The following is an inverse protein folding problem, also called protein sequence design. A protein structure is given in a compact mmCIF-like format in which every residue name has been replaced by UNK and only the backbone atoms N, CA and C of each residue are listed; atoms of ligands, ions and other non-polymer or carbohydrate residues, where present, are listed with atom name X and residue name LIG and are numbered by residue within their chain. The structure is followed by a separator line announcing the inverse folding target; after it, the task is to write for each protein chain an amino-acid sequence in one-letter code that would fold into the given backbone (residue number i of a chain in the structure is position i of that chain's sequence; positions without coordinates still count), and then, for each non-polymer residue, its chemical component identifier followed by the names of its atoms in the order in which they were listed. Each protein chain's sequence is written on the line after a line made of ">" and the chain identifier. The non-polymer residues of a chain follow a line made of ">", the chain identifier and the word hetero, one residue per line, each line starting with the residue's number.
data_IF_183935067221
#
_entry.id   IF_183935067221
#
_cell.length_a   1.000
_cell.length_b   1.000
_cell.length_c   1.000
_cell.angle_alpha   90.00
_cell.angle_beta   90.00
_cell.angle_gamma   90.00
#
_symmetry.space_group_name_H-M   'P 1'
#
loop_
_entity.id
_entity.type
_entity.pdbx_description
1 polymer ?
#
# COMPACT_ATOMS: atom_id res chain seq x y z
N UNK A 1 6.80 -13.28 -31.00
CA UNK A 1 7.64 -13.57 -29.73
C UNK A 1 6.39 -13.14 -28.62
N UNK A 2 5.84 -14.32 -27.65
CA UNK A 2 4.93 -14.13 -27.21
C UNK A 2 4.96 -13.14 -25.86
N UNK A 3 4.53 -12.33 -25.73
CA UNK A 3 4.49 -10.81 -24.82
C UNK A 3 4.06 -11.90 -23.84
N UNK A 4 4.81 -12.50 -22.95
CA UNK A 4 4.54 -13.16 -21.90
C UNK A 4 4.07 -12.29 -20.63
N UNK A 5 2.88 -11.65 -20.35
CA UNK A 5 2.66 -10.78 -19.86
C UNK A 5 1.57 -11.11 -18.66
N UNK A 6 1.87 -11.05 -17.28
CA UNK A 6 1.33 -11.19 -15.95
C UNK A 6 0.26 -10.51 -16.08
N UNK A 7 -0.78 -10.98 -15.42
CA UNK A 7 -2.17 -9.62 -14.51
C UNK A 7 -1.33 -8.66 -13.80
N UNK A 8 -0.03 -8.81 -13.26
CA UNK A 8 0.46 -7.63 -12.57
C UNK A 8 1.52 -6.78 -13.10
N UNK A 9 2.47 -7.44 -14.08
CA UNK A 9 3.47 -6.60 -14.95
C UNK A 9 3.69 -7.18 -15.97
N UNK A 10 4.54 -6.31 -16.75
CA UNK A 10 5.67 -6.76 -18.02
C UNK A 10 6.90 -7.38 -17.58
N UNK A 11 7.74 -8.15 -18.50
CA UNK A 11 8.59 -8.44 -18.12
C UNK A 11 10.05 -7.27 -18.40
N UNK A 12 9.38 -6.62 -19.40
CA UNK A 12 10.30 -5.14 -19.35
C UNK A 12 9.96 -4.52 -18.55
N UNK A 13 8.81 -3.87 -17.55
CA UNK A 13 8.66 -3.23 -16.64
C UNK A 13 9.48 -3.50 -15.55
N UNK A 14 10.10 -4.77 -15.32
CA UNK A 14 10.56 -5.41 -14.07
C UNK A 14 11.73 -4.71 -14.56
N UNK A 15 12.29 -4.96 -15.34
CA UNK A 15 13.86 -4.57 -15.91
C UNK A 15 14.03 -3.22 -16.26
N UNK A 16 12.94 -2.37 -15.92
CA UNK A 16 13.19 -1.01 -16.43
C UNK A 16 12.95 -0.53 -15.08
N UNK A 17 13.99 0.74 -14.70
CA UNK A 17 13.37 1.24 -13.39
C UNK A 17 13.31 3.04 -14.40
N UNK A 18 12.35 3.39 -13.95
CA UNK A 18 11.68 4.81 -14.50
C UNK A 18 11.06 5.78 -13.34
N UNK A 19 10.90 6.47 -13.68
CA UNK A 19 10.58 7.54 -12.40
C UNK A 19 9.80 7.13 -11.53
N UNK A 20 8.90 7.25 -12.03
CA UNK A 20 7.57 6.50 -11.43
C UNK A 20 7.93 5.72 -10.28
N UNK A 21 8.41 4.71 -10.87
CA UNK A 21 9.37 4.01 -10.14
C UNK A 21 9.90 3.90 -8.49
N UNK A 22 10.61 5.37 -8.65
CA UNK A 22 11.41 5.66 -7.66
C UNK A 22 10.43 6.60 -7.01
N UNK A 23 9.53 7.40 -7.44
CA UNK A 23 8.43 7.92 -6.18
C UNK A 23 7.52 7.07 -5.96
N UNK A 24 7.17 6.27 -6.48
CA UNK A 24 6.24 5.08 -5.45
C UNK A 24 7.14 4.48 -4.37
N UNK A 25 8.41 3.99 -4.49
CA UNK A 25 9.28 3.89 -3.21
C UNK A 25 9.55 4.77 -2.31
N UNK A 26 10.07 6.17 -2.87
CA UNK A 26 9.83 7.03 -2.34
C UNK A 26 8.42 7.59 -1.62
N UNK A 27 7.64 7.20 -1.66
CA UNK A 27 5.83 7.05 -1.41
C UNK A 27 5.60 6.28 -0.07
N UNK A 28 6.17 5.15 -0.28
CA UNK A 28 6.31 3.60 0.49
C UNK A 28 7.35 3.80 1.39
N UNK A 29 8.38 4.73 1.68
CA UNK A 29 8.84 4.75 2.40
C UNK A 29 8.55 6.26 3.17
N UNK A 30 7.98 6.79 2.80
CA UNK A 30 7.00 8.07 3.51
C UNK A 30 6.09 7.37 4.61
N UNK A 31 5.40 6.88 4.04
CA UNK A 31 4.34 5.97 4.51
C UNK A 31 4.31 5.20 5.39
N UNK A 32 5.64 4.35 5.24
CA UNK A 32 6.49 3.92 6.68
C UNK A 32 6.67 4.11 7.90
N UNK A 33 7.38 5.27 7.53
CA UNK A 33 7.95 6.51 8.44
C UNK A 33 6.40 6.71 9.52
N UNK A 34 5.43 7.48 7.94
CA UNK A 34 4.16 7.85 8.69
C UNK A 34 3.41 6.81 10.16
N UNK A 35 3.34 5.84 9.79
CA UNK A 35 2.89 4.38 9.76
C UNK A 35 3.20 3.97 11.67
N UNK A 36 4.86 4.17 11.59
CA UNK A 36 5.48 3.60 12.25
C UNK A 36 5.45 4.74 13.58
N UNK A 37 5.22 5.91 12.85
CA UNK A 37 5.04 6.76 14.66
C UNK A 37 3.83 7.27 15.12
N UNK A 38 2.70 6.70 13.84
CA UNK A 38 1.34 6.19 14.35
C UNK A 38 1.25 5.15 15.35
N UNK A 39 2.35 3.91 15.26
CA UNK A 39 1.66 2.68 16.51
C UNK A 39 2.63 3.24 17.49
N UNK A 40 3.97 3.72 16.90
CA UNK A 40 4.63 4.12 18.64
C UNK A 40 4.45 5.37 19.37
N UNK A 41 3.67 6.27 18.86
CA UNK A 41 3.84 7.69 19.45
C UNK A 41 2.29 7.99 19.34
N UNK A 42 1.64 7.94 17.93
CA UNK A 42 0.11 8.68 18.30
C UNK A 42 -0.62 7.83 18.64
N UNK A 43 -0.63 6.34 18.46
CA UNK A 43 -1.54 5.45 19.16
C UNK A 43 -1.56 5.35 20.75
N UNK A 44 0.13 4.98 21.33
CA UNK A 44 -0.21 4.94 22.83
C UNK A 44 -0.71 6.58 23.40
N UNK A 45 -0.41 7.52 22.64
CA UNK A 45 -1.29 9.15 23.30
C UNK A 45 -2.60 9.00 23.49
N UNK A 46 -3.19 8.62 22.18
CA UNK A 46 -5.04 8.47 22.09
C UNK A 46 -5.37 7.00 23.31
N UNK A 47 -4.39 6.16 23.70
CA UNK A 47 -4.50 5.19 24.68
C UNK A 47 -4.57 6.11 25.90
N UNK A 48 -3.17 6.28 25.98
CA UNK A 48 -2.76 7.05 27.88
C UNK A 48 -3.88 8.56 28.09
N UNK A 49 -4.13 8.88 27.10
CA UNK A 49 -5.01 9.97 27.21
C UNK A 49 -6.92 10.04 26.99
N UNK A 50 -6.91 8.83 26.76
CA UNK A 50 -8.58 8.08 26.81
C UNK A 50 -9.43 9.01 25.59
N UNK A 51 -8.35 9.43 24.77
CA UNK A 51 -9.13 10.11 23.57
C UNK A 51 -9.85 9.32 22.50
N UNK A 52 -11.00 9.39 22.67
CA UNK A 52 -11.85 8.96 21.82
C UNK A 52 -11.51 9.39 19.99
N UNK A 53 -11.15 8.37 19.02
CA UNK A 53 -10.61 8.84 17.89
C UNK A 53 -11.15 8.34 16.58
N UNK A 54 -12.23 7.71 17.04
CA UNK A 54 -12.94 6.85 16.38
C UNK A 54 -12.23 5.54 15.77
N UNK A 55 -11.52 5.04 16.71
CA UNK A 55 -10.56 4.11 16.04
C UNK A 55 -9.72 3.77 14.97
N UNK A 56 -9.19 5.04 14.78
CA UNK A 56 -8.06 5.72 14.00
C UNK A 56 -6.61 4.88 14.64
N UNK A 57 -6.83 4.90 15.27
CA UNK A 57 -5.34 4.65 16.82
C UNK A 57 -5.52 2.56 16.41
N UNK A 58 -6.23 2.12 16.47
CA UNK A 58 -6.47 0.80 16.17
C UNK A 58 -6.06 0.66 15.23
N UNK A 59 -6.68 1.35 14.22
CA UNK A 59 -6.64 1.02 12.75
C UNK A 59 -5.74 1.57 12.05
N UNK A 60 -4.69 2.30 12.46
CA UNK A 60 -3.24 3.05 11.68
C UNK A 60 -2.45 2.09 11.49
N UNK A 61 -2.13 0.65 11.67
CA UNK A 61 -1.53 -0.49 11.09
C UNK A 61 -1.42 -0.17 10.19
N UNK A 62 -3.14 -0.79 9.77
CA UNK A 62 -3.77 -1.31 8.77
C UNK A 62 -3.57 -0.64 7.34
N UNK A 63 -4.22 0.76 8.09
CA UNK A 63 -4.39 1.65 7.15
C UNK A 63 -3.23 2.33 6.63
N UNK A 64 -2.19 2.28 7.26
CA UNK A 64 -0.73 2.80 6.86
C UNK A 64 -0.07 1.86 6.24
N UNK A 65 -0.15 0.57 6.77
CA UNK A 65 0.35 -0.95 6.21
C UNK A 65 0.17 -0.97 4.70
N UNK A 66 -1.01 -1.04 4.74
CA UNK A 66 -1.29 -1.08 2.82
C UNK A 66 -1.10 -0.46 1.86
N UNK A 67 -0.94 0.75 2.49
CA UNK A 67 -0.75 2.05 1.71
C UNK A 67 0.88 1.75 1.59
N UNK A 68 1.94 1.34 2.19
CA UNK A 68 3.44 0.76 1.75
C UNK A 68 3.74 -0.01 0.84
N UNK A 69 2.61 -0.99 1.50
CA UNK A 69 2.58 -2.40 0.69
C UNK A 69 2.01 -2.44 -0.69
N UNK A 70 1.10 -1.59 -0.88
CA UNK A 70 0.71 -1.07 -2.87
C UNK A 70 1.74 -0.39 -3.23
N UNK A 71 2.95 0.37 -2.24
CA UNK A 71 2.80 1.67 -2.95
C UNK A 71 4.91 0.93 -3.21
N UNK A 72 5.22 -0.25 -2.42
CA UNK A 72 6.46 -0.58 -2.26
C UNK A 72 6.21 -1.62 -3.87
N UNK A 73 4.81 -2.51 -3.87
CA UNK A 73 4.86 -3.63 -4.69
C UNK A 73 5.18 -2.65 -6.12
N UNK A 74 4.15 -1.61 -6.12
CA UNK A 74 4.30 -0.83 -7.63
C UNK A 74 5.56 -0.79 -7.60
N UNK A 75 6.83 0.13 -6.80
CA UNK A 75 7.91 0.16 -6.82
C UNK A 75 8.55 -1.21 -7.59
N UNK A 76 8.35 -2.31 -6.94
CA UNK A 76 9.16 -3.34 -7.21
C UNK A 76 8.36 -4.35 -8.42
N UNK A 77 7.54 -4.05 -9.14
CA UNK A 77 7.00 -4.84 -10.09
C UNK A 77 6.56 -3.83 -11.47
N UNK A 78 7.66 -2.22 -11.22
CA UNK A 78 6.43 -1.26 -12.47
C UNK A 78 5.62 -1.23 -13.14
N UNK A 79 4.57 -1.70 -12.50
CA UNK A 79 3.31 -2.08 -13.11
C UNK A 79 2.51 -1.05 -14.10
N UNK A 80 2.76 -1.29 -15.48
CA UNK A 80 2.10 -0.46 -16.31
C UNK A 80 0.81 0.02 -16.04
N UNK A 81 0.09 0.94 -16.68
CA UNK A 81 -1.29 1.30 -16.52
C UNK A 81 -2.27 0.73 -15.71
N UNK A 82 -3.05 -0.01 -16.04
CA UNK A 82 -4.39 -0.37 -15.81
C UNK A 82 -3.84 -1.27 -14.59
N UNK A 83 -2.50 -2.15 -14.82
CA UNK A 83 -1.74 -3.29 -13.88
C UNK A 83 -1.86 -3.25 -12.56
N UNK A 84 -1.70 -1.88 -12.63
CA UNK A 84 -1.37 -0.76 -11.27
C UNK A 84 -2.62 -1.04 -10.25
N UNK A 85 -3.85 -1.15 -10.58
CA UNK A 85 -5.33 -1.21 -10.20
C UNK A 85 -5.31 -2.85 -9.77
N UNK A 86 -4.73 -3.71 -10.63
CA UNK A 86 -4.88 -5.63 -10.15
C UNK A 86 -3.93 -5.51 -8.77
N UNK A 87 -2.95 -4.61 -8.92
CA UNK A 87 -1.98 -4.52 -8.00
C UNK A 87 -2.65 -4.31 -6.21
N UNK A 88 -3.44 -3.33 -7.06
CA UNK A 88 -4.01 -2.47 -5.29
C UNK A 88 -5.16 -3.39 -5.05
N UNK A 89 -5.97 -3.85 -5.86
CA UNK A 89 -6.71 -4.65 -5.81
C UNK A 89 -6.76 -6.42 -5.13
N UNK A 90 -5.70 -6.69 -5.63
CA UNK A 90 -4.78 -7.51 -5.10
C UNK A 90 -4.58 -7.46 -3.21
N UNK A 91 -3.93 -6.45 -3.54
CA UNK A 91 -3.26 -6.26 -1.69
C UNK A 91 -4.46 -6.28 -0.99
N UNK A 92 -5.24 -5.19 -1.39
CA UNK A 92 -6.41 -4.69 -0.69
C UNK A 92 -7.38 -5.81 -0.12
N UNK A 93 -7.48 -7.05 -1.28
CA UNK A 93 -8.70 -8.32 -1.13
C UNK A 93 -7.71 -9.43 0.53
N UNK A 94 -6.39 -9.28 -0.17
CA UNK A 94 -5.15 -10.11 0.19
C UNK A 94 -5.25 -9.51 1.86
N UNK A 95 -5.42 -8.40 2.00
CA UNK A 95 -4.88 -7.95 3.41
C UNK A 95 -6.71 -7.86 4.42
N UNK A 96 -8.04 -7.98 3.41
CA UNK A 96 -9.05 -8.39 3.90
C UNK A 96 -9.16 -9.54 4.32
N UNK A 97 -8.44 -10.32 3.50
CA UNK A 97 -9.08 -12.34 3.49
C UNK A 97 -7.93 -12.31 4.74
N UNK A 98 -6.60 -12.13 4.88
CA UNK A 98 -5.64 -12.26 6.12
C UNK A 98 -6.51 -11.67 7.60
N UNK A 99 -6.87 -10.65 7.69
CA UNK A 99 -8.00 -10.41 8.70
C UNK A 99 -9.00 -11.45 8.97
N UNK A 100 -9.71 -11.61 7.76
CA UNK A 100 -10.73 -12.99 8.01
C UNK A 100 -10.24 -14.42 8.63
N UNK A 101 -9.03 -14.55 8.18
CA UNK A 101 -8.31 -15.93 8.66
C UNK A 101 -7.44 -15.98 9.90
N UNK A 102 -7.01 -14.16 10.61
CA UNK A 102 -6.37 -14.24 11.69
C UNK A 102 -7.14 -14.52 12.99
N UNK A 103 -7.81 -14.77 13.37
CA UNK A 103 -8.60 -16.13 14.37
C UNK A 103 -8.11 -17.25 14.30
N UNK A 104 -7.86 -17.55 13.41
CA UNK A 104 -7.24 -19.20 13.05
C UNK A 104 -5.64 -19.11 13.10
N UNK A 105 -5.26 -18.11 13.08
CA UNK A 105 -3.61 -18.28 13.11
C UNK A 105 -3.26 -17.96 14.25
N UNK A 106 -1.63 -18.18 15.15
CA UNK A 106 -0.99 -18.35 16.09
C UNK A 106 -1.39 -16.57 16.38
N UNK A 107 -1.72 -15.63 17.86
CA UNK A 107 -1.84 -15.11 18.28
C UNK A 107 -3.09 -13.50 17.37
N UNK A 108 -3.06 -13.89 16.35
CA UNK A 108 -4.15 -13.00 15.29
C UNK A 108 -6.05 -13.21 16.45
N UNK A 109 -6.68 -11.74 16.06
CA UNK A 109 -7.65 -11.22 16.50
C UNK A 109 -8.55 -10.47 15.09
N UNK A 110 -9.52 -11.06 14.77
CA UNK A 110 -10.26 -10.13 14.00
C UNK A 110 -10.70 -8.78 14.04
N UNK A 111 -10.24 -7.58 14.21
CA UNK A 111 -10.79 -6.08 13.84
C UNK A 111 -11.79 -5.71 12.74
N UNK A 112 -12.68 -5.36 13.19
CA UNK A 112 -13.55 -5.02 12.29
C UNK A 112 -12.99 -3.56 11.71
N UNK A 113 -11.72 -3.20 12.44
CA UNK A 113 -11.07 -1.57 12.50
C UNK A 113 -10.33 -1.86 11.54
N UNK A 114 -9.20 -2.81 11.58
CA UNK A 114 -8.59 -3.22 10.19
C UNK A 114 -9.02 -3.66 9.10
N UNK A 115 -10.14 -3.78 8.78
CA UNK A 115 -11.02 -4.25 7.57
C UNK A 115 -11.06 -2.28 7.16
N UNK A 116 -11.86 -1.89 7.78
CA UNK A 116 -11.85 -0.22 7.61
C UNK A 116 -10.57 0.51 7.09
N UNK A 117 -9.84 0.06 7.82
CA UNK A 117 -8.07 0.68 7.61
C UNK A 117 -8.07 0.33 6.05
N UNK A 118 -7.94 -0.71 6.13
CA UNK A 118 -7.25 -1.66 4.89
C UNK A 118 -8.22 -0.61 3.14
N UNK A 119 -9.05 -0.72 3.64
CA UNK A 119 -10.33 -0.61 2.35
C UNK A 119 -9.94 1.53 2.34
N UNK A 120 -9.77 2.09 3.31
CA UNK A 120 -9.69 3.41 3.52
C UNK A 120 -8.25 3.64 3.09
N UNK A 121 -7.08 3.00 3.67
CA UNK A 121 -5.91 2.81 2.77
C UNK A 121 -5.89 2.33 1.31
N UNK A 122 -6.76 1.66 0.88
CA UNK A 122 -6.42 1.74 -0.17
C UNK A 122 -7.11 2.74 -1.57
N UNK A 123 -8.04 2.90 -1.09
CA UNK A 123 -9.18 4.48 -1.31
C UNK A 123 -7.69 5.32 -1.64
N UNK A 124 -7.05 5.69 -0.96
CA UNK A 124 -5.86 6.93 -0.25
C UNK A 124 -5.00 6.30 -1.49
N UNK A 125 -4.84 5.34 -1.47
CA UNK A 125 -3.82 4.73 -2.68
C UNK A 125 -3.95 5.17 -4.27
N UNK A 126 -5.09 4.68 -4.18
CA UNK A 126 -5.70 4.96 -5.79
C UNK A 126 -5.52 6.81 -6.00
N UNK A 127 -5.93 7.77 -4.65
CA UNK A 127 -5.84 8.68 -4.84
C UNK A 127 -4.10 9.24 -4.88
N UNK A 128 -3.34 9.18 -4.21
CA UNK A 128 -2.01 8.84 -4.70
C UNK A 128 -1.74 8.99 -6.09
N UNK A 129 -2.02 7.78 -6.46
CA UNK A 129 -1.31 7.06 -8.05
C UNK A 129 -2.18 8.49 -8.94
N UNK A 130 -3.40 8.62 -8.71
CA UNK A 130 -4.32 9.64 -9.88
C UNK A 130 -3.64 10.84 -9.82
N UNK A 131 -2.90 11.13 -8.31
CA UNK A 131 -2.57 12.22 -8.31
C UNK A 131 -0.67 12.56 -9.66
N UNK A 132 0.03 11.27 -9.02
CA UNK A 132 1.34 10.86 -9.30
C UNK A 132 1.01 11.06 -10.89
N UNK A 133 -0.37 10.40 -11.33
CA UNK A 133 0.34 9.64 -12.85
C UNK A 133 -0.35 10.89 -13.91
N UNK A 134 -0.72 11.97 -13.39
CA UNK A 134 -1.23 13.47 -13.39
C UNK A 134 -0.60 14.58 -13.38
N UNK A 135 0.63 14.49 -12.66
CA UNK A 135 0.96 15.43 -12.38
C UNK A 135 2.76 15.05 -12.97
N UNK A 136 3.41 13.98 -12.54
CA UNK A 136 4.79 13.68 -13.36
C UNK A 136 4.65 12.46 -14.55
N UNK A 137 5.12 13.36 -15.66
CA UNK A 137 5.73 12.45 -16.46
C UNK A 137 6.51 11.77 -16.17
N UNK A 138 6.13 10.42 -16.98
CA UNK A 138 7.41 8.93 -16.89
C UNK A 138 8.52 9.58 -17.97
N UNK A 139 9.70 9.07 -17.17
CA UNK A 139 10.86 9.10 -17.73
C UNK A 139 11.73 7.56 -17.46
N UNK A 140 11.97 6.89 -18.33
CA UNK A 140 13.16 5.79 -18.66
C UNK A 140 14.21 6.48 -17.82
N UNK A 141 14.60 6.02 -16.70
CA UNK A 141 15.85 6.43 -16.27
C UNK A 141 17.16 5.69 -16.57
N UNK A 142 16.84 3.91 -16.37
CA UNK A 142 17.96 2.78 -16.69
C UNK A 142 17.06 1.55 -17.27
N UNK A 143 17.49 1.05 -18.01
CA UNK A 143 16.79 -0.60 -18.68
C UNK A 143 18.33 -1.60 -18.75
N UNK A 144 18.06 -2.46 -17.70
CA UNK A 144 18.56 -3.42 -17.89
C UNK A 144 18.80 -4.90 -18.70
#
# INVERSE_FOLDING_TARGET
>A
MSKKNNLFTDKESIKTIDRLRVIYFGIAVFFFFLTEIGRNIYRPFIYSNHIDDFGIADSIGNLGGVIVQIFFTLAILNSPGKKAFHVIGFIVIGYILYEIVQPYLPRGVFDWKDIYGTVIGGLISIIFLGIVWKTIPNKVLHKF
#
